data_IF_946224234038
#
_entry.id   IF_946224234038
#
_cell.length_a   1.000
_cell.length_b   1.000
_cell.length_c   1.000
_cell.angle_alpha   90.00
_cell.angle_beta   90.00
_cell.angle_gamma   90.00
#
_symmetry.space_group_name_H-M   'P 1'
#
loop_
_entity.id
_entity.type
_entity.pdbx_description
1 polymer ?
#
# COMPACT_ATOMS: atom_id res chain seq x y z
N UNK A 1 -4.64 4.54 17.13
CA UNK A 1 -3.84 3.16 16.80
C UNK A 1 -2.82 3.61 18.37
N UNK A 2 -2.61 3.04 19.09
CA UNK A 2 -2.02 2.59 20.60
C UNK A 2 -0.61 2.52 20.10
N UNK A 3 0.00 2.54 19.33
CA UNK A 3 1.54 2.58 19.13
C UNK A 3 2.75 2.59 20.01
N UNK A 4 3.27 2.23 20.68
CA UNK A 4 4.25 2.88 21.54
C UNK A 4 5.68 2.39 20.97
N UNK A 5 6.59 3.02 21.36
CA UNK A 5 7.81 2.73 20.74
C UNK A 5 8.56 1.32 21.44
N UNK A 6 7.97 0.84 22.49
CA UNK A 6 7.90 -0.57 23.08
C UNK A 6 7.32 -1.41 21.84
N UNK A 7 6.15 -1.67 21.52
CA UNK A 7 5.49 -2.13 20.97
C UNK A 7 6.25 -2.41 19.09
N UNK A 8 6.44 -1.53 18.97
CA UNK A 8 7.23 -1.28 17.65
C UNK A 8 8.55 -2.24 17.93
N UNK A 9 9.21 -2.01 18.60
CA UNK A 9 10.58 -2.96 18.94
C UNK A 9 10.22 -4.44 18.95
N UNK A 10 9.04 -4.31 20.04
CA UNK A 10 8.46 -6.11 20.30
C UNK A 10 8.25 -6.39 19.00
N UNK A 11 7.74 -6.14 18.04
CA UNK A 11 7.15 -6.56 16.50
C UNK A 11 8.53 -6.55 16.19
N UNK A 12 9.60 -5.87 15.87
CA UNK A 12 10.58 -5.94 15.62
C UNK A 12 11.52 -7.10 15.64
N UNK A 13 11.68 -7.17 16.95
CA UNK A 13 11.96 -8.41 17.91
C UNK A 13 11.28 -10.06 17.65
N UNK A 14 10.02 -9.78 16.89
CA UNK A 14 9.06 -11.08 17.08
C UNK A 14 9.06 -11.43 15.97
N UNK A 15 9.13 -10.20 14.47
CA UNK A 15 9.76 -10.81 13.33
C UNK A 15 10.87 -11.41 12.86
N UNK A 16 12.38 -10.67 13.53
CA UNK A 16 13.50 -11.63 13.56
C UNK A 16 13.38 -12.93 13.83
N UNK A 17 13.26 -13.09 15.06
CA UNK A 17 12.69 -14.96 15.55
C UNK A 17 12.63 -15.38 14.76
N UNK A 18 11.62 -15.04 13.41
CA UNK A 18 10.88 -16.21 12.55
C UNK A 18 11.84 -15.78 11.15
N UNK A 19 12.49 -15.35 10.99
CA UNK A 19 13.85 -15.02 9.81
C UNK A 19 13.59 -13.43 8.87
N UNK A 20 12.89 -12.47 9.26
CA UNK A 20 12.79 -11.35 9.11
C UNK A 20 13.87 -10.94 9.56
N UNK A 21 14.20 -10.09 8.43
CA UNK A 21 15.55 -9.29 8.27
C UNK A 21 15.43 -7.60 8.46
N UNK A 22 14.71 -7.35 7.76
CA UNK A 22 13.88 -5.83 7.71
C UNK A 22 12.28 -5.86 7.68
N UNK A 23 11.68 -4.66 8.12
CA UNK A 23 10.47 -4.69 8.06
C UNK A 23 10.28 -2.99 7.68
N UNK A 24 9.22 -3.01 7.06
CA UNK A 24 8.50 -1.73 6.57
C UNK A 24 7.23 -1.57 7.39
N UNK A 25 6.81 -1.00 8.79
CA UNK A 25 5.85 -0.82 9.32
C UNK A 25 4.59 0.15 8.87
N UNK A 26 4.05 0.15 8.74
CA UNK A 26 2.61 -0.01 7.58
C UNK A 26 1.72 0.31 8.42
N UNK A 27 0.72 2.23 8.29
CA UNK A 27 -0.45 2.88 8.44
C UNK A 27 -1.50 2.08 8.29
N UNK A 28 -2.36 2.39 9.16
CA UNK A 28 -4.16 2.09 8.59
C UNK A 28 -4.71 3.60 8.46
N UNK A 29 -5.60 3.33 7.20
CA UNK A 29 -6.11 4.88 7.34
C UNK A 29 -6.78 5.23 8.83
N UNK A 30 -6.22 7.01 8.94
CA UNK A 30 -6.48 7.82 10.13
C UNK A 30 -6.63 9.12 10.20
N UNK A 31 -6.50 9.41 11.27
CA UNK A 31 -6.60 11.00 11.32
C UNK A 31 -5.00 11.05 11.26
N UNK A 32 -4.70 13.09 10.99
CA UNK A 32 -3.33 13.57 10.57
C UNK A 32 -2.70 13.17 11.86
N UNK A 33 -3.82 13.23 13.20
CA UNK A 33 -2.69 13.28 14.28
C UNK A 33 -2.50 11.99 15.01
N UNK A 34 -3.11 11.20 14.64
CA UNK A 34 -2.71 9.43 14.84
C UNK A 34 -1.33 9.71 14.14
N UNK A 35 -1.69 9.80 13.06
CA UNK A 35 -0.49 10.00 11.72
C UNK A 35 0.63 10.17 12.46
N UNK A 36 0.46 11.77 12.55
CA UNK A 36 1.85 12.39 13.08
C UNK A 36 2.42 11.60 14.35
N UNK A 37 1.79 11.58 15.48
CA UNK A 37 2.55 11.12 16.42
C UNK A 37 2.90 9.61 16.10
N UNK A 38 2.26 8.79 15.19
CA UNK A 38 3.30 7.57 14.24
C UNK A 38 4.74 7.63 13.66
N UNK A 39 4.47 8.59 12.90
CA UNK A 39 5.91 9.40 12.57
C UNK A 39 6.63 9.53 13.69
N UNK A 40 6.43 10.48 15.10
CA UNK A 40 7.29 10.82 15.61
C UNK A 40 7.77 9.79 16.58
N UNK A 41 7.05 8.41 16.90
CA UNK A 41 7.14 6.87 17.26
C UNK A 41 8.24 6.28 16.73
N UNK A 42 8.73 6.70 15.32
CA UNK A 42 9.14 5.59 14.29
C UNK A 42 10.26 6.61 14.14
N UNK A 43 10.80 8.18 14.27
CA UNK A 43 11.28 8.47 14.34
C UNK A 43 12.38 8.42 15.31
N UNK A 44 11.64 7.88 16.90
CA UNK A 44 12.78 7.35 18.09
C UNK A 44 12.93 6.36 18.02
N UNK A 45 12.25 5.00 17.30
CA UNK A 45 12.81 3.72 17.12
C UNK A 45 14.00 3.28 15.60
N UNK A 46 13.41 3.68 14.61
CA UNK A 46 14.22 3.52 13.38
C UNK A 46 15.87 3.21 13.05
N UNK A 47 16.81 3.59 14.22
CA UNK A 47 17.66 3.74 14.66
C UNK A 47 18.09 2.09 15.35
N UNK A 48 17.18 1.68 16.16
CA UNK A 48 17.14 1.12 17.31
C UNK A 48 17.44 -0.55 16.56
N UNK A 49 18.80 -1.02 16.93
CA UNK A 49 19.09 -2.58 16.09
C UNK A 49 18.52 -3.80 17.44
N UNK A 50 17.37 -3.96 17.89
CA UNK A 50 16.99 -4.72 18.92
C UNK A 50 16.10 -5.83 18.27
N UNK A 51 16.09 -5.96 17.18
CA UNK A 51 15.15 -6.86 15.76
C UNK A 51 15.55 -6.58 14.61
N UNK A 52 14.30 -6.68 13.56
CA UNK A 52 14.81 -6.54 12.34
C UNK A 52 14.95 -5.10 12.24
N UNK A 53 15.91 -4.95 11.33
CA UNK A 53 15.96 -3.28 10.97
C UNK A 53 14.57 -2.77 10.19
N UNK A 54 14.45 -1.07 10.48
CA UNK A 54 13.84 -0.95 9.79
C UNK A 54 13.66 -0.16 8.47
N UNK A 55 13.46 -0.52 7.59
CA UNK A 55 13.58 -0.07 5.82
C UNK A 55 12.91 1.03 5.64
N UNK A 56 11.96 2.05 6.21
CA UNK A 56 11.10 3.12 6.38
C UNK A 56 9.86 2.67 6.26
N UNK A 57 9.06 4.02 5.97
CA UNK A 57 7.85 3.77 6.53
C UNK A 57 6.81 3.11 5.04
N UNK A 58 5.83 2.29 5.25
CA UNK A 58 4.67 2.02 4.00
C UNK A 58 3.46 2.89 4.99
N UNK A 59 2.68 4.17 4.03
CA UNK A 59 1.75 4.54 4.31
C UNK A 59 0.51 3.76 3.44
N UNK A 60 -0.58 2.68 4.50
CA UNK A 60 -1.56 2.79 3.71
C UNK A 60 -2.98 3.56 3.82
N UNK A 61 -3.02 4.10 2.73
CA UNK A 61 -4.23 5.12 2.48
C UNK A 61 -3.99 6.18 3.27
N UNK A 62 -4.72 6.89 3.22
CA UNK A 62 -6.23 6.83 3.54
C UNK A 62 -7.07 6.89 2.44
N UNK A 63 -6.23 7.70 1.02
CA UNK A 63 -6.98 7.71 -0.33
C UNK A 63 -7.08 6.49 -0.84
N UNK A 64 -8.24 5.65 -0.52
CA UNK A 64 -9.12 4.18 -0.94
C UNK A 64 -10.23 4.64 -1.50
N UNK A 65 -10.56 3.38 -2.64
CA UNK A 65 -12.12 3.87 -3.01
C UNK A 65 -13.25 2.84 -1.91
N UNK A 66 -13.84 3.09 -1.58
CA UNK A 66 -14.83 3.01 -0.36
C UNK A 66 -15.57 1.88 -0.52
N UNK A 67 -15.84 1.03 -1.92
CA UNK A 67 -16.20 -0.29 -1.75
C UNK A 67 -15.25 -1.53 -2.08
N UNK A 68 -13.97 -0.76 -1.81
CA UNK A 68 -12.82 -2.14 -1.54
C UNK A 68 -12.00 -1.70 0.02
N UNK A 69 -12.70 -0.71 0.59
CA UNK A 69 -11.71 -1.04 2.08
C UNK A 69 -11.43 -1.51 3.00
N UNK A 70 -11.98 -2.80 2.77
CA UNK A 70 -12.05 -3.96 3.37
C UNK A 70 -11.85 -3.47 5.00
N UNK A 71 -10.89 -4.03 5.75
CA UNK A 71 -10.64 -3.95 7.27
C UNK A 71 -10.78 -2.04 7.78
N UNK A 72 -10.45 -1.06 6.38
CA UNK A 72 -9.92 0.07 6.76
C UNK A 72 -11.39 0.97 7.70
N UNK A 73 -11.18 2.36 8.34
CA UNK A 73 -12.09 2.34 8.76
C UNK A 73 -12.67 3.78 8.05
N UNK A 74 -13.82 3.40 7.74
CA UNK A 74 -14.93 4.24 6.63
C UNK A 74 -14.75 6.24 6.64
N UNK A 75 -14.72 6.23 8.45
CA UNK A 75 -14.73 7.72 8.33
C UNK A 75 -13.61 8.69 8.17
N UNK A 76 -12.52 7.83 7.70
CA UNK A 76 -11.24 8.43 7.47
C UNK A 76 -10.87 7.96 5.67
N UNK A 77 -11.61 7.54 4.75
CA UNK A 77 -11.67 7.61 3.80
C UNK A 77 -11.64 8.99 2.85
N UNK A 78 -10.83 9.55 2.11
CA UNK A 78 -11.19 10.09 1.24
C UNK A 78 -10.23 10.20 -0.17
N UNK A 79 -10.51 11.56 -0.69
CA UNK A 79 -9.38 11.55 -2.05
C UNK A 79 -8.10 12.27 -1.42
N UNK A 80 -6.95 11.90 -2.11
CA UNK A 80 -6.16 12.99 -1.96
C UNK A 80 -6.00 14.19 -2.16
N UNK A 81 -5.45 15.16 -1.16
CA UNK A 81 -5.43 16.62 -0.93
C UNK A 81 -4.09 16.99 -1.11
N UNK A 82 -3.57 18.02 -1.85
CA UNK A 82 -2.72 18.60 -1.83
C UNK A 82 -1.85 19.27 -0.55
N UNK A 83 -2.90 19.83 0.39
CA UNK A 83 -2.44 20.68 1.31
C UNK A 83 -2.07 19.39 2.25
N UNK A 84 -2.86 18.22 2.56
CA UNK A 84 -2.69 17.19 3.33
C UNK A 84 -1.52 16.47 3.19
N UNK A 85 -1.18 16.09 2.08
CA UNK A 85 -0.65 15.12 1.38
C UNK A 85 1.04 15.88 1.68
N UNK A 86 1.48 16.96 1.18
CA UNK A 86 2.67 17.42 1.28
C UNK A 86 2.48 17.80 2.88
N UNK A 87 1.78 18.36 3.56
CA UNK A 87 1.99 18.60 4.81
C UNK A 87 2.67 17.22 5.62
N UNK A 88 2.33 15.93 5.31
CA UNK A 88 2.92 14.29 6.12
C UNK A 88 3.82 14.61 5.50
N UNK A 89 4.29 14.64 4.26
CA UNK A 89 5.35 14.34 3.04
C UNK A 89 6.78 15.28 3.63
N UNK A 90 5.67 16.76 4.42
CA UNK A 90 7.10 17.08 4.59
C UNK A 90 7.24 16.98 6.18
N UNK A 91 6.47 16.44 7.23
CA UNK A 91 6.88 16.20 8.35
C UNK A 91 7.86 14.77 8.82
N UNK A 92 7.85 13.86 7.31
CA UNK A 92 8.65 12.90 7.60
C UNK A 92 9.35 12.36 6.29
N UNK A 93 10.75 12.16 6.53
CA UNK A 93 11.55 11.79 4.82
C UNK A 93 11.60 9.72 4.82
N UNK A 94 11.07 9.37 5.59
CA UNK A 94 10.87 8.01 6.06
C UNK A 94 10.47 7.40 5.21
N UNK A 95 9.33 7.94 5.02
CA UNK A 95 8.20 7.27 4.18
C UNK A 95 8.98 6.56 2.85
N UNK A 96 8.68 5.62 2.54
CA UNK A 96 9.13 4.75 1.10
C UNK A 96 8.03 4.38 -0.13
N UNK A 97 7.25 3.72 1.11
CA UNK A 97 6.08 3.62 -0.30
C UNK A 97 4.80 4.27 0.38
N UNK A 98 3.66 4.34 -0.44
CA UNK A 98 2.54 4.93 0.03
C UNK A 98 1.45 4.61 -0.82
N UNK A 99 0.36 3.69 -0.46
CA UNK A 99 -0.70 2.99 -1.03
C UNK A 99 -1.83 3.83 -1.28
N UNK A 100 -2.39 3.66 -2.55
CA UNK A 100 -3.46 4.50 -2.75
C UNK A 100 -3.90 3.91 -4.25
N UNK A 101 -5.61 4.10 -4.44
CA UNK A 101 -6.18 3.77 -5.42
C UNK A 101 -6.55 4.71 -6.07
N UNK A 102 -5.84 4.23 -7.60
CA UNK A 102 -5.27 5.32 -8.62
C UNK A 102 -6.95 6.27 -9.59
N UNK A 103 -7.92 5.32 -9.34
CA UNK A 103 -8.86 5.75 -9.92
C UNK A 103 -9.52 7.16 -9.30
N UNK A 104 -9.17 7.35 -7.74
CA UNK A 104 -9.67 8.41 -7.06
C UNK A 104 -8.93 10.05 -7.37
N UNK A 105 -10.09 10.86 -7.45
CA UNK A 105 -9.66 12.36 -8.12
C UNK A 105 -8.31 12.73 -7.37
N UNK A 106 -7.45 13.20 -8.01
CA UNK A 106 -6.12 13.40 -7.97
C UNK A 106 -5.21 12.67 -7.82
N UNK A 107 -5.54 11.32 -7.62
CA UNK A 107 -4.62 10.11 -7.10
C UNK A 107 -3.35 10.14 -8.17
N UNK A 108 -3.65 10.31 -9.17
CA UNK A 108 -2.30 10.57 -10.41
C UNK A 108 -1.34 11.66 -10.21
N UNK A 109 -1.99 12.12 -10.08
CA UNK A 109 -0.86 13.97 -10.03
C UNK A 109 -0.27 13.30 -8.49
N UNK A 110 -0.56 13.13 -7.47
CA UNK A 110 -0.25 12.83 -6.05
C UNK A 110 1.19 11.80 -6.31
N UNK A 111 0.63 10.60 -7.32
CA UNK A 111 1.36 9.56 -7.89
C UNK A 111 2.88 10.19 -8.14
N UNK A 112 2.82 10.98 -9.50
CA UNK A 112 3.78 12.03 -9.96
C UNK A 112 4.94 12.45 -9.22
N UNK A 113 4.67 13.56 -7.74
CA UNK A 113 4.94 13.98 -6.49
C UNK A 113 5.09 12.91 -5.88
N UNK A 114 4.88 11.85 -5.65
CA UNK A 114 5.65 10.72 -4.69
C UNK A 114 6.56 9.98 -5.71
N UNK A 115 6.84 9.29 -7.04
CA UNK A 115 7.42 8.93 -7.90
C UNK A 115 8.83 10.27 -7.81
N UNK A 116 8.55 11.37 -8.02
CA UNK A 116 9.50 12.61 -8.46
C UNK A 116 10.34 12.77 -6.62
N UNK A 117 9.72 12.11 -5.15
CA UNK A 117 10.35 11.96 -4.23
C UNK A 117 10.93 11.25 -4.18
N UNK A 118 10.89 9.59 -4.96
CA UNK A 118 11.82 8.51 -5.27
C UNK A 118 11.27 7.54 -4.13
N UNK A 119 9.54 8.05 -3.52
CA UNK A 119 8.53 6.97 -2.70
C UNK A 119 8.03 6.60 -3.81
N UNK A 120 7.48 5.30 -3.59
CA UNK A 120 6.95 3.95 -4.36
C UNK A 120 5.55 4.44 -4.35
N UNK A 121 4.71 5.05 -5.27
CA UNK A 121 3.21 4.66 -5.29
C UNK A 121 2.72 3.40 -5.58
N UNK A 122 1.64 3.27 -4.65
CA UNK A 122 1.22 1.58 -4.51
C UNK A 122 0.00 1.49 -5.12
N UNK A 123 -0.55 0.65 -5.79
CA UNK A 123 -2.18 0.33 -5.65
C UNK A 123 -2.71 -1.01 -4.77
N UNK A 124 -3.82 -0.08 -4.08
CA UNK A 124 -4.06 -0.82 -3.17
C UNK A 124 -6.00 -0.61 -3.01
N UNK A 125 -6.25 -1.28 -2.21
CA UNK A 125 -8.12 -0.71 -2.14
C UNK A 125 -8.84 -0.22 -3.14
N UNK A 126 -9.04 -0.71 -4.28
CA UNK A 126 -9.50 -0.19 -5.40
C UNK A 126 -10.59 -0.32 -6.28
N UNK A 127 -11.12 -0.14 -7.00
CA UNK A 127 -12.06 -0.28 -8.20
C UNK A 127 -11.41 -0.11 -9.31
N UNK A 128 -10.13 -0.09 -9.51
CA UNK A 128 -9.53 0.47 -10.73
C UNK A 128 -9.48 -0.42 -11.75
N UNK A 129 -10.35 -0.54 -13.09
CA UNK A 129 -9.85 -1.09 -14.13
C UNK A 129 -8.82 -1.63 -14.56
N UNK A 130 -8.65 -2.03 -15.74
CA UNK A 130 -7.28 -2.72 -16.47
C UNK A 130 -6.79 -0.68 -16.77
N UNK A 131 -7.65 -0.09 -17.32
CA UNK A 131 -7.12 0.87 -18.56
C UNK A 131 -6.91 2.11 -17.16
N UNK A 132 -7.75 1.79 -16.29
CA UNK A 132 -6.66 3.15 -14.95
C UNK A 132 -5.38 2.30 -14.66
N UNK A 133 -5.24 1.19 -14.67
CA UNK A 133 -3.83 1.15 -13.94
C UNK A 133 -3.14 1.25 -14.89
N UNK A 134 -2.79 0.98 -16.72
CA UNK A 134 -2.21 1.35 -17.03
C UNK A 134 -1.83 3.11 -17.31
N UNK A 135 -3.00 3.72 -17.12
CA UNK A 135 -2.90 4.78 -16.95
C UNK A 135 -1.40 5.31 -15.59
N UNK A 136 -2.15 4.81 -14.38
CA UNK A 136 -1.28 4.62 -13.30
C UNK A 136 -0.24 4.44 -13.21
N UNK A 137 0.21 3.49 -13.70
CA UNK A 137 2.29 3.08 -14.48
C UNK A 137 2.58 4.75 -15.03
N UNK A 138 2.10 5.05 -16.06
CA UNK A 138 2.67 6.44 -16.71
C UNK A 138 3.04 7.42 -15.49
N UNK A 139 2.31 7.33 -14.35
CA UNK A 139 2.70 8.06 -13.35
C UNK A 139 3.09 7.94 -11.85
N UNK A 140 3.97 6.90 -12.49
CA UNK A 140 4.53 5.83 -11.44
C UNK A 140 4.23 4.76 -10.12
N UNK A 141 3.14 4.36 -10.91
CA UNK A 141 2.87 3.31 -9.97
C UNK A 141 3.26 1.65 -10.37
N UNK A 142 3.93 1.62 -9.89
CA UNK A 142 4.66 -0.22 -10.46
C UNK A 142 4.59 -1.09 -9.11
N UNK A 143 3.93 -0.96 -8.55
CA UNK A 143 3.48 -1.72 -7.56
C UNK A 143 2.37 -1.95 -6.73
N UNK A 144 1.97 -3.17 -6.45
CA UNK A 144 0.69 -3.66 -6.07
C UNK A 144 0.43 -4.43 -4.96
N UNK A 145 0.22 -3.48 -3.52
CA UNK A 145 0.23 -3.99 -2.52
C UNK A 145 -1.19 -5.41 -2.13
N UNK A 146 -0.41 -5.68 -1.10
CA UNK A 146 -1.37 -7.11 -0.99
C UNK A 146 -2.36 -7.66 -2.28
N UNK A 147 -2.00 -8.28 -3.38
CA UNK A 147 -2.35 -8.72 -4.07
C UNK A 147 -3.44 -9.42 -3.86
N UNK A 148 -4.65 -9.11 -4.81
CA UNK A 148 -5.81 -10.21 -4.96
C UNK A 148 -6.68 -9.36 -3.33
N UNK A 149 -6.36 -8.72 -2.54
CA UNK A 149 -7.18 -8.29 -1.38
C UNK A 149 -7.51 -6.91 -1.86
N UNK A 150 -8.73 -6.57 -1.55
CA UNK A 150 -8.95 -5.32 -1.49
C UNK A 150 -8.98 -5.21 -2.88
N UNK A 151 -9.38 -5.87 -4.08
CA UNK A 151 -8.82 -5.13 -5.23
C UNK A 151 -9.96 -6.12 -6.01
N UNK A 152 -10.31 -5.22 -7.40
CA UNK A 152 -11.18 -5.85 -8.44
C UNK A 152 -10.39 -7.27 -9.31
N UNK A 153 -11.00 -8.04 -9.79
CA UNK A 153 -10.71 -8.41 -11.21
C UNK A 153 -11.45 -8.41 -12.16
N UNK A 154 -12.06 -9.13 -12.47
CA UNK A 154 -13.07 -9.36 -14.16
C UNK A 154 -14.27 -8.61 -13.43
N UNK A 155 -14.86 -7.73 -14.06
CA UNK A 155 -15.98 -6.93 -13.43
C UNK A 155 -17.19 -6.98 -14.81
N UNK A 156 -18.20 -6.57 -14.44
CA UNK A 156 -19.30 -6.54 -15.69
C UNK A 156 -19.78 -5.04 -15.25
N UNK A 157 -20.08 -4.32 -15.98
CA UNK A 157 -20.62 -2.67 -16.42
C UNK A 157 -21.25 -2.83 -17.75
N UNK A 158 -22.48 -2.58 -17.33
CA UNK A 158 -23.71 -2.39 -18.66
C UNK A 158 -23.27 -3.40 -19.44
N UNK A 159 -23.13 -4.65 -18.64
CA UNK A 159 -23.57 -5.92 -19.97
C UNK A 159 -22.09 -6.35 -20.31
N UNK A 160 -20.80 -5.60 -20.19
CA UNK A 160 -19.67 -5.22 -20.99
C UNK A 160 -18.76 -5.72 -19.48
N UNK A 161 -17.88 -6.88 -19.66
CA UNK A 161 -16.75 -7.64 -19.08
C UNK A 161 -15.73 -6.34 -19.13
N UNK A 162 -14.86 -6.16 -17.93
CA UNK A 162 -13.72 -5.12 -17.81
C UNK A 162 -12.78 -6.01 -17.19
N UNK A 163 -11.48 -6.24 -17.48
CA UNK A 163 -10.61 -6.63 -16.59
C UNK A 163 -10.43 -5.95 -15.36
N UNK A 164 -9.47 -6.25 -14.49
CA UNK A 164 -9.78 -5.29 -13.03
C UNK A 164 -8.28 -4.80 -12.78
N UNK A 165 -7.85 -4.60 -11.18
CA UNK A 165 -6.55 -5.13 -11.49
C UNK A 165 -5.70 -5.85 -11.05
N UNK A 166 -6.58 -7.47 -10.77
CA UNK A 166 -5.71 -8.68 -11.15
C UNK A 166 -5.06 -8.59 -12.12
N UNK A 167 -5.56 -8.94 -13.19
CA UNK A 167 -5.92 -9.23 -14.68
C UNK A 167 -4.35 -8.06 -15.07
N UNK A 168 -4.69 -6.62 -14.80
CA UNK A 168 -3.27 -5.59 -14.76
C UNK A 168 -1.72 -6.42 -14.50
N UNK A 169 -2.16 -6.35 -13.07
CA UNK A 169 -1.11 -7.15 -11.95
C UNK A 169 -0.10 -8.56 -13.08
N UNK A 170 -1.20 -9.17 -14.05
CA UNK A 170 -1.03 -10.22 -14.56
C UNK A 170 -0.01 -9.79 -16.27
N UNK A 171 -0.17 -8.71 -16.42
CA UNK A 171 -0.25 -8.20 -18.14
C UNK A 171 0.85 -7.22 -17.88
N UNK A 172 0.75 -6.60 -16.82
CA UNK A 172 2.00 -5.54 -17.15
C UNK A 172 3.09 -5.67 -16.12
N UNK A 173 4.26 -6.12 -17.15
CA UNK A 173 5.73 -6.06 -16.94
C UNK A 173 6.41 -4.92 -15.83
N UNK A 174 5.99 -3.92 -15.93
CA UNK A 174 6.23 -2.51 -15.26
C UNK A 174 5.58 -2.95 -13.88
N UNK A 175 4.67 -3.74 -13.58
CA UNK A 175 3.74 -3.78 -12.14
C UNK A 175 4.69 -5.23 -11.15
N UNK A 176 5.33 -4.69 -10.09
CA UNK A 176 5.82 -5.34 -8.83
C UNK A 176 4.32 -6.02 -8.15
N UNK A 177 4.09 -6.77 -7.69
CA UNK A 177 3.32 -7.26 -6.76
C UNK A 177 3.54 -8.48 -5.43
N UNK A 178 2.75 -7.76 -4.38
CA UNK A 178 3.41 -7.71 -2.92
C UNK A 178 1.93 -8.93 -2.71
N UNK A 179 2.45 -10.59 -2.13
CA UNK A 179 1.29 -10.79 -1.72
C UNK A 179 1.47 -11.54 -0.04
N UNK A 180 0.41 -11.49 0.31
CA UNK A 180 0.24 -12.14 1.72
C UNK A 180 0.13 -13.44 2.02
N UNK A 181 1.37 -14.19 2.34
CA UNK A 181 1.31 -15.53 2.04
C UNK A 181 1.33 -16.37 3.81
N UNK A 182 0.30 -15.91 4.28
CA UNK A 182 -0.19 -16.73 5.63
C UNK A 182 -0.98 -17.70 5.92
N UNK A 183 -1.57 -18.17 4.58
CA UNK A 183 -2.31 -19.34 3.96
C UNK A 183 -3.62 -19.37 4.23
N UNK A 184 -3.85 -17.67 4.47
CA UNK A 184 -5.54 -17.26 4.84
C UNK A 184 -5.91 -16.23 3.64
N UNK A 185 -5.26 -15.64 3.57
CA UNK A 185 -5.78 -14.13 2.12
C UNK A 185 -5.24 -14.68 1.22
N UNK A 186 -4.17 -15.57 0.88
CA UNK A 186 -3.80 -16.04 -0.62
C UNK A 186 -4.24 -17.77 -0.75
N UNK A 187 -5.01 -18.60 -0.86
CA UNK A 187 -5.34 -19.76 -1.03
C UNK A 187 -4.02 -20.33 -1.89
N UNK A 188 -3.91 -21.41 -1.74
CA UNK A 188 -2.27 -22.31 -2.01
C UNK A 188 -2.80 -22.30 -3.70
N UNK A 189 -3.89 -22.65 -4.31
CA UNK A 189 -3.85 -22.90 -5.65
C UNK A 189 -4.14 -21.27 -6.18
N UNK A 190 -4.54 -20.16 -5.40
CA UNK A 190 -3.80 -18.94 -6.27
C UNK A 190 -2.55 -18.23 -6.46
N UNK A 191 -1.93 -19.18 -4.90
CA UNK A 191 -0.55 -18.80 -5.52
C UNK A 191 0.64 -19.56 -6.33
N UNK A 192 0.06 -20.81 -6.67
CA UNK A 192 0.42 -21.88 -7.78
C UNK A 192 -0.27 -21.59 -9.07
N UNK A 193 -1.26 -20.26 -9.47
CA UNK A 193 -1.59 -19.61 -10.78
C UNK A 193 -0.83 -18.59 -10.96
N UNK A 194 -0.51 -17.96 -9.95
CA UNK A 194 0.78 -16.74 -9.95
C UNK A 194 2.41 -17.35 -10.25
N UNK A 195 2.46 -18.26 -9.72
CA UNK A 195 3.42 -19.09 -10.04
C UNK A 195 3.71 -19.25 -11.90
N UNK A 196 2.72 -20.09 -12.25
CA UNK A 196 2.71 -20.40 -13.66
C UNK A 196 2.08 -19.27 -14.70
N UNK A 197 2.01 -18.20 -14.19
CA UNK A 197 1.49 -17.01 -14.74
C UNK A 197 2.56 -15.93 -15.29
N UNK A 198 3.83 -16.36 -13.83
CA UNK A 198 5.05 -15.26 -14.24
C UNK A 198 6.28 -16.15 -14.74
N UNK A 199 6.08 -17.13 -15.31
CA UNK A 199 7.04 -18.55 -16.06
C UNK A 199 6.70 -17.77 -17.17
#
# INVERSE_FOLDING_TARGET
MDCTEEDCLTIAREHLRHGTTLLYPTTLASDNQELFRFLDIYDRVKDQRSGAAFGGLHLEGPYFAYAFRGAQDPRYLRNPSPEEYMEILDRSQDIVRWSIAPELPGALEFGDILHRRGILPSIAHTDAIYEDVVEAVKHGFTHITHFYSCMNGVTRRNAFRYAGCVEAGYLLDEITIELITDGVHVPAPLMLSLIHISE
#
